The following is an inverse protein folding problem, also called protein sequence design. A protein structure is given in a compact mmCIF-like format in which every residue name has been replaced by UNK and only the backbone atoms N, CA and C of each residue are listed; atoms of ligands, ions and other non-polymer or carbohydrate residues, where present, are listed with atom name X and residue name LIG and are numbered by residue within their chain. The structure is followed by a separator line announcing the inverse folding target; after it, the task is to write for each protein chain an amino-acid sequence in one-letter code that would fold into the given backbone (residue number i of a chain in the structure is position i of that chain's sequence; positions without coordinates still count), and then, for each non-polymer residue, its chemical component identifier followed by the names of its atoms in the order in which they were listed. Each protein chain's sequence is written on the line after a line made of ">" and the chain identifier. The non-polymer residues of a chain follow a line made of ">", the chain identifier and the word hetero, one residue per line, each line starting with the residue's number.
data_IF_898177175148
#
_entry.id   IF_898177175148
#
_cell.length_a   1.000
_cell.length_b   1.000
_cell.length_c   1.000
_cell.angle_alpha   90.00
_cell.angle_beta   90.00
_cell.angle_gamma   90.00
#
_symmetry.space_group_name_H-M   'P 1'
#
loop_
_entity.id
_entity.type
_entity.pdbx_description
1 polymer ?
#
# COMPACT_ATOMS: atom_id res chain seq x y z
N UNK A 1 25.91 15.15 13.99
CA UNK A 1 26.76 14.03 12.96
C UNK A 1 25.41 12.30 14.12
N UNK A 2 24.78 11.53 13.20
CA UNK A 2 24.08 10.98 13.72
C UNK A 2 24.91 9.49 13.86
N UNK A 3 24.35 9.15 15.35
CA UNK A 3 25.53 8.19 15.67
C UNK A 3 24.67 6.97 15.09
N UNK A 4 25.66 6.32 14.32
CA UNK A 4 25.17 4.88 13.93
C UNK A 4 24.77 3.98 15.36
N UNK A 5 23.79 3.33 15.29
CA UNK A 5 23.25 2.59 16.44
C UNK A 5 23.81 1.36 16.06
N UNK A 6 24.42 0.51 16.97
CA UNK A 6 25.00 -0.92 16.92
C UNK A 6 24.00 -1.35 16.39
N UNK A 7 24.46 -2.61 15.51
CA UNK A 7 24.02 -3.81 14.80
C UNK A 7 23.38 -4.59 15.97
N UNK A 8 23.86 -4.61 17.35
CA UNK A 8 22.73 -5.40 18.02
C UNK A 8 21.79 -4.92 18.60
N UNK A 9 22.18 -3.58 18.56
CA UNK A 9 20.62 -2.55 19.43
C UNK A 9 19.31 -2.83 18.30
N UNK A 10 19.79 -2.88 16.84
CA UNK A 10 19.04 -3.77 15.88
C UNK A 10 18.34 -4.77 16.27
N UNK A 11 18.97 -5.78 16.09
CA UNK A 11 18.69 -6.86 16.10
C UNK A 11 18.04 -7.54 17.63
N UNK A 12 18.41 -6.54 18.47
CA UNK A 12 17.17 -7.01 19.88
C UNK A 12 15.52 -6.26 19.65
N UNK A 13 15.38 -5.72 18.68
CA UNK A 13 14.09 -5.10 18.32
C UNK A 13 13.41 -5.76 16.86
N UNK A 14 14.29 -7.20 16.67
CA UNK A 14 13.27 -7.84 15.39
C UNK A 14 12.83 -8.67 16.09
N UNK A 15 11.24 -8.80 15.86
CA UNK A 15 10.40 -9.71 16.49
C UNK A 15 10.49 -11.01 14.99
N UNK A 16 11.06 -12.13 14.50
CA UNK A 16 10.40 -12.87 13.38
C UNK A 16 9.09 -13.30 13.40
N UNK A 17 8.44 -13.06 14.92
CA UNK A 17 7.23 -13.63 14.76
C UNK A 17 6.03 -12.63 14.27
N UNK A 18 6.31 -11.54 14.26
CA UNK A 18 5.67 -9.91 13.47
C UNK A 18 5.06 -10.07 12.35
N UNK A 19 5.77 -10.81 11.48
CA UNK A 19 5.39 -10.62 9.95
C UNK A 19 4.89 -12.04 9.44
N UNK A 20 4.52 -13.11 10.29
CA UNK A 20 4.19 -14.54 9.91
C UNK A 20 2.89 -14.31 9.02
N UNK A 21 1.82 -13.86 8.93
CA UNK A 21 1.50 -13.40 7.87
C UNK A 21 1.60 -12.84 6.26
N UNK A 22 2.78 -12.34 6.32
CA UNK A 22 3.04 -11.28 5.35
C UNK A 22 4.40 -12.11 4.80
N UNK A 23 4.09 -13.06 3.71
CA UNK A 23 5.21 -13.62 3.11
C UNK A 23 5.83 -12.93 1.74
N UNK A 24 5.19 -12.14 1.57
CA UNK A 24 5.15 -11.66 0.12
C UNK A 24 5.42 -10.42 -0.30
N UNK A 25 6.07 -9.31 -0.68
CA UNK A 25 6.08 -8.12 -1.20
C UNK A 25 4.68 -7.35 -0.88
N UNK A 26 3.95 -8.21 -2.13
CA UNK A 26 2.70 -7.15 -1.90
C UNK A 26 1.81 -7.36 -1.88
N UNK A 27 1.85 -8.15 -0.13
CA UNK A 27 0.78 -8.19 0.94
C UNK A 27 1.33 -7.02 1.99
N UNK A 28 2.60 -6.90 1.71
CA UNK A 28 2.86 -6.17 3.12
C UNK A 28 2.25 -4.99 2.39
N UNK A 29 2.61 -4.53 1.20
CA UNK A 29 1.79 -2.89 0.15
C UNK A 29 0.54 -3.12 0.02
N UNK A 30 0.28 -4.26 0.00
CA UNK A 30 -1.80 -4.11 -0.04
C UNK A 30 -1.87 -3.95 1.71
N UNK A 31 -1.63 -4.26 2.58
CA UNK A 31 -1.77 -3.58 3.99
C UNK A 31 -1.40 -2.22 4.05
N UNK A 32 0.02 -1.87 4.17
CA UNK A 32 0.38 -0.47 4.11
C UNK A 32 -0.62 0.21 3.38
N UNK A 33 -0.79 -0.07 1.86
CA UNK A 33 -1.94 1.19 1.21
C UNK A 33 -3.38 0.48 2.18
N UNK A 34 -3.51 -0.08 2.42
CA UNK A 34 -5.02 -0.14 3.24
C UNK A 34 -5.12 0.44 4.66
N UNK A 35 -3.98 0.53 5.12
CA UNK A 35 -4.00 1.53 6.32
C UNK A 35 -4.17 2.95 5.80
N UNK A 36 -2.66 3.25 4.73
CA UNK A 36 -2.72 4.29 4.38
C UNK A 36 -4.19 5.25 3.61
N UNK A 37 -4.92 4.25 3.08
CA UNK A 37 -6.83 4.95 2.82
C UNK A 37 -7.55 4.69 4.34
N UNK A 38 -7.23 4.54 5.01
CA UNK A 38 -8.52 4.31 6.23
C UNK A 38 -9.26 2.86 6.17
N UNK A 39 -8.90 2.24 5.67
CA UNK A 39 -9.51 1.17 4.69
C UNK A 39 -9.00 -0.23 4.95
N UNK A 40 -8.54 -0.55 6.12
CA UNK A 40 -8.08 -1.97 6.77
C UNK A 40 -8.92 -3.18 6.82
N UNK A 41 -10.14 -2.88 6.86
CA UNK A 41 -11.70 -3.52 7.11
C UNK A 41 -11.47 -4.71 5.39
N UNK A 42 -11.06 -3.98 4.60
CA UNK A 42 -10.98 -4.42 3.25
C UNK A 42 -9.75 -4.99 2.62
N UNK A 43 -8.59 -4.82 3.78
CA UNK A 43 -7.31 -5.56 3.53
C UNK A 43 -7.20 -6.23 2.38
N UNK A 44 -8.38 -7.36 2.01
CA UNK A 44 -7.96 -8.74 1.34
C UNK A 44 -8.51 -7.86 0.11
N UNK A 45 -8.99 -6.90 -0.42
CA UNK A 45 -9.49 -6.46 -1.44
C UNK A 45 -8.08 -6.03 -2.05
N UNK A 46 -7.34 -5.31 -0.92
CA UNK A 46 -6.41 -4.58 -1.72
C UNK A 46 -5.19 -5.73 -2.45
N UNK A 47 -5.15 -6.87 -1.02
CA UNK A 47 -4.17 -7.44 -1.66
C UNK A 47 -4.03 -8.19 -2.89
N UNK A 48 -6.00 -8.67 -3.62
CA UNK A 48 -5.98 -9.05 -4.55
C UNK A 48 -5.89 -8.09 -5.79
N UNK A 49 -5.99 -6.84 -5.56
CA UNK A 49 -5.19 -6.04 -6.44
C UNK A 49 -3.83 -5.66 -6.43
N UNK A 50 -3.06 -5.53 -5.24
CA UNK A 50 -1.68 -5.23 -5.52
C UNK A 50 -1.14 -7.11 -6.02
N UNK A 51 -1.84 -7.93 -5.84
CA UNK A 51 -1.44 -9.35 -6.86
C UNK A 51 -1.64 -9.15 -8.30
N UNK A 52 -2.34 -8.47 -8.59
CA UNK A 52 -2.93 -8.68 -10.07
C UNK A 52 -2.71 -7.47 -10.85
N UNK A 53 -2.79 -6.49 -10.44
CA UNK A 53 -2.21 -5.33 -10.81
C UNK A 53 -1.23 -4.60 -11.18
N UNK A 54 -0.60 -4.05 -12.09
CA UNK A 54 0.64 -3.87 -11.85
C UNK A 54 0.62 -2.58 -11.14
N UNK A 55 2.20 -2.20 -10.26
CA UNK A 55 2.65 -1.37 -9.42
C UNK A 55 2.15 -0.11 -9.25
N UNK A 56 2.88 0.23 -11.16
CA UNK A 56 2.49 1.70 -11.15
C UNK A 56 1.21 2.36 -11.16
N UNK A 57 0.21 1.61 -12.04
CA UNK A 57 -0.74 1.99 -11.79
C UNK A 57 -1.49 2.25 -10.20
N UNK A 58 -1.38 1.45 -9.51
CA UNK A 58 -1.66 1.23 -7.94
C UNK A 58 -0.95 2.52 -7.04
N UNK A 59 0.60 2.77 -7.29
CA UNK A 59 1.34 4.28 -7.14
C UNK A 59 0.69 5.03 -7.36
N UNK A 60 0.30 5.58 -9.10
CA UNK A 60 -0.40 6.45 -9.26
C UNK A 60 -1.64 6.73 -8.47
N UNK A 61 -2.53 5.88 -8.44
CA UNK A 61 -4.00 6.27 -7.61
C UNK A 61 -4.13 6.30 -6.70
N UNK A 62 -2.65 5.66 -5.51
CA UNK A 62 -1.93 6.30 -4.27
C UNK A 62 -1.71 7.47 -4.33
N UNK A 63 -0.94 8.45 -5.18
CA UNK A 63 -0.85 9.68 -4.95
C UNK A 63 -1.53 10.74 -5.38
N UNK A 64 -2.85 9.92 -6.30
CA UNK A 64 -3.36 10.68 -6.92
C UNK A 64 -4.67 10.90 -5.26
N UNK A 65 -4.57 10.05 -4.45
CA UNK A 65 -5.70 9.90 -3.00
C UNK A 65 -4.62 10.99 -2.43
N UNK A 66 -3.27 10.93 -2.22
CA UNK A 66 -2.61 11.34 -1.25
C UNK A 66 -2.69 12.94 -1.45
N UNK A 67 -3.25 13.65 -2.38
CA UNK A 67 -2.71 14.66 -2.93
C UNK A 67 -4.30 15.50 -2.71
N UNK A 68 -5.04 14.59 -3.05
CA UNK A 68 -6.79 14.97 -2.69
C UNK A 68 -6.93 15.54 -0.99
N UNK A 69 -7.25 16.70 -0.86
CA UNK A 69 -7.40 17.65 0.13
C UNK A 69 -8.93 16.79 0.79
N UNK A 70 -9.35 16.88 2.07
CA UNK A 70 -11.10 16.62 2.65
C UNK A 70 -11.77 15.75 1.49
N UNK A 71 -11.27 14.86 2.00
CA UNK A 71 -12.05 13.32 1.25
C UNK A 71 -12.67 13.05 1.74
N UNK A 72 -14.25 12.33 2.11
CA UNK A 72 -14.91 11.94 2.97
C UNK A 72 -14.59 10.03 3.21
N UNK A 73 -14.40 9.35 1.84
CA UNK A 73 -13.89 8.56 1.65
C UNK A 73 -12.82 8.19 0.69
N UNK A 74 -11.04 7.70 1.37
CA UNK A 74 -9.97 7.71 0.71
C UNK A 74 -9.77 6.56 -0.29
N UNK A 75 -10.73 5.24 0.21
CA UNK A 75 -10.77 4.12 -0.26
C UNK A 75 -11.39 4.00 -1.78
N UNK A 76 -12.98 4.88 -1.75
CA UNK A 76 -13.64 5.02 -2.49
C UNK A 76 -12.30 5.42 -3.60
N UNK A 77 -11.98 6.95 -3.25
CA UNK A 77 -11.25 7.73 -4.42
C UNK A 77 -10.19 6.83 -5.08
N UNK A 78 -9.30 5.90 -4.29
CA UNK A 78 -8.57 5.17 -4.87
C UNK A 78 -9.34 4.26 -5.92
N UNK A 79 -9.86 3.41 -5.64
CA UNK A 79 -10.78 2.71 -6.88
C UNK A 79 -11.32 2.97 -7.89
N UNK A 80 -12.16 4.52 -7.62
CA UNK A 80 -12.31 5.24 -8.89
C UNK A 80 -11.05 5.66 -9.66
N UNK A 81 -10.32 6.24 -9.27
CA UNK A 81 -8.55 6.54 -10.18
C UNK A 81 -8.03 5.51 -10.67
N UNK A 82 -7.98 4.21 -9.38
CA UNK A 82 -7.52 2.98 -10.44
C UNK A 82 -7.68 2.15 -11.26
N UNK A 83 -9.68 2.65 -11.34
CA UNK A 83 -10.54 2.25 -12.43
C UNK A 83 -10.22 2.91 -13.74
N UNK A 84 -10.12 4.80 -13.83
CA UNK A 84 -9.61 5.48 -15.13
C UNK A 84 -8.76 4.70 -15.35
N UNK A 85 -7.53 4.91 -14.65
CA UNK A 85 -5.98 4.54 -14.49
C UNK A 85 -6.17 3.36 -15.56
N UNK A 86 -6.73 1.78 -15.52
CA UNK A 86 -7.07 0.49 -16.19
C UNK A 86 -7.38 0.98 -17.76
N UNK A 87 -8.33 1.90 -17.79
CA UNK A 87 -8.91 2.19 -19.22
C UNK A 87 -7.96 3.07 -19.72
N UNK A 88 -7.38 3.69 -19.27
CA UNK A 88 -6.50 4.69 -20.42
C UNK A 88 -5.62 3.88 -20.79
N UNK A 89 -5.08 3.10 -20.12
CA UNK A 89 -4.22 1.93 -20.22
C UNK A 89 -4.66 0.96 -21.36
N UNK A 90 -5.83 0.44 -21.42
CA UNK A 90 -6.39 -0.69 -22.13
C UNK A 90 -6.72 0.20 -23.80
N UNK A 91 -6.94 1.47 -23.97
CA UNK A 91 -7.33 2.28 -24.99
C UNK A 91 -5.95 2.46 -25.41
N UNK A 92 -4.55 2.72 -24.55
CA UNK A 92 -3.31 2.90 -25.38
C UNK A 92 -2.66 1.64 -26.08
#
# INVERSE_FOLDING_TARGET
>A
MSDFSDIKKVLKKFDPREDRYISREFQKYAYDLAQELGDLEHKSLYMKLAKNTPRHLLEHARYFVKDAGNVNNRGRLFMWKLGQLKKEQKAK
#
